data_IF_712055510418
#
_entry.id   IF_712055510418
#
_cell.length_a   1.000
_cell.length_b   1.000
_cell.length_c   1.000
_cell.angle_alpha   90.00
_cell.angle_beta   90.00
_cell.angle_gamma   90.00
#
_symmetry.space_group_name_H-M   'P 1'
#
loop_
_entity.id
_entity.type
_entity.pdbx_description
1 polymer ?
#
# COMPACT_ATOMS: atom_id res chain seq x y z
N UNK A 1 6.86 19.91 23.64
CA UNK A 1 6.20 19.06 24.45
C UNK A 1 4.32 19.38 23.66
N UNK A 2 4.51 20.41 23.30
CA UNK A 2 2.93 20.67 22.31
C UNK A 2 3.04 20.57 20.49
N UNK A 3 4.26 20.78 20.13
CA UNK A 3 4.96 20.78 18.94
C UNK A 3 5.10 19.21 18.77
N UNK A 4 5.47 18.11 20.00
CA UNK A 4 5.89 17.01 19.53
C UNK A 4 4.65 16.59 19.73
N UNK A 5 2.91 17.04 20.11
CA UNK A 5 2.54 16.13 20.74
C UNK A 5 1.68 16.45 18.93
N UNK A 6 1.34 17.42 18.77
CA UNK A 6 0.85 17.41 17.20
C UNK A 6 1.69 16.77 15.96
N UNK A 7 2.75 16.46 16.05
CA UNK A 7 3.57 16.20 15.27
C UNK A 7 2.76 14.32 15.55
N UNK A 8 2.52 13.91 16.44
CA UNK A 8 1.88 12.68 17.02
C UNK A 8 0.96 12.37 15.99
N UNK A 9 0.15 13.38 16.31
CA UNK A 9 -1.45 13.12 16.06
C UNK A 9 -1.46 13.55 14.26
N UNK A 10 -0.61 13.99 13.90
CA UNK A 10 -0.71 14.14 11.83
C UNK A 10 -0.15 12.78 11.93
N UNK A 11 0.67 12.28 12.77
CA UNK A 11 1.31 10.90 12.09
C UNK A 11 0.10 9.72 11.81
N UNK A 12 -0.66 10.06 13.21
CA UNK A 12 -1.60 9.25 13.66
C UNK A 12 -2.35 9.19 12.48
N UNK A 13 -3.00 10.15 11.97
CA UNK A 13 -3.66 10.44 11.00
C UNK A 13 -3.19 9.73 9.78
N UNK A 14 -1.88 10.20 9.62
CA UNK A 14 -1.57 9.69 7.91
C UNK A 14 -1.44 7.83 8.09
N UNK A 15 -1.14 7.08 9.07
CA UNK A 15 -1.44 5.79 9.38
C UNK A 15 -2.75 5.56 9.07
N UNK A 16 -3.76 5.99 9.44
CA UNK A 16 -5.22 5.78 9.55
C UNK A 16 -5.99 5.99 8.03
N UNK A 17 -6.01 6.90 7.42
CA UNK A 17 -5.64 7.38 6.21
C UNK A 17 -5.29 6.17 5.33
N UNK A 18 -3.72 5.60 5.56
CA UNK A 18 -3.33 4.76 4.80
C UNK A 18 -3.79 3.02 4.84
N UNK A 19 -4.21 2.88 6.35
CA UNK A 19 -4.80 1.65 6.32
C UNK A 19 -6.32 1.60 5.57
N UNK A 20 -6.96 2.85 5.72
CA UNK A 20 -8.16 2.78 5.17
C UNK A 20 -8.43 2.57 3.45
N UNK A 21 -7.14 3.55 2.94
CA UNK A 21 -6.57 3.59 1.48
C UNK A 21 -5.92 1.76 1.19
N UNK A 22 -5.68 0.93 1.95
CA UNK A 22 -5.54 -0.60 1.62
C UNK A 22 -6.17 -1.17 1.74
N UNK A 23 -7.24 -0.59 2.47
CA UNK A 23 -8.56 -1.43 2.56
C UNK A 23 -9.43 -1.59 1.15
N UNK A 24 -9.52 -0.57 0.99
CA UNK A 24 -10.30 -0.01 -0.09
C UNK A 24 -9.60 -0.76 -1.49
N UNK A 25 -8.14 -0.87 -1.48
CA UNK A 25 -7.54 -1.18 -2.60
C UNK A 25 -7.78 -2.70 -2.98
N UNK A 26 -8.19 -3.68 -2.11
CA UNK A 26 -8.28 -4.83 -2.19
C UNK A 26 -7.70 -6.11 -2.73
N UNK A 27 -7.80 -7.07 -2.96
CA UNK A 27 -6.83 -8.08 -3.58
C UNK A 27 -6.88 -8.27 -4.98
N UNK A 28 -5.82 -8.60 -5.58
CA UNK A 28 -4.82 -9.24 -5.53
C UNK A 28 -3.61 -7.97 -4.70
N UNK A 29 -4.43 -6.53 -5.11
CA UNK A 29 -2.98 -5.54 -4.84
C UNK A 29 -2.84 -5.31 -3.52
N UNK A 30 -3.86 -5.38 -2.79
CA UNK A 30 -3.50 -5.30 -0.96
C UNK A 30 -2.32 -5.88 -0.46
N UNK A 31 -1.81 -7.86 -0.91
CA UNK A 31 -0.98 -8.77 -0.27
C UNK A 31 -0.02 -8.61 -1.40
N UNK A 32 0.22 -8.34 -2.61
CA UNK A 32 0.73 -7.77 -3.37
C UNK A 32 1.84 -6.88 -2.72
N UNK A 33 1.44 -5.78 -2.25
CA UNK A 33 1.46 -4.36 -1.58
C UNK A 33 2.87 -5.08 -0.70
N UNK A 34 1.52 -5.43 0.60
CA UNK A 34 2.43 -6.04 2.17
C UNK A 34 3.28 -6.99 1.94
N UNK A 35 2.93 -7.81 0.62
CA UNK A 35 4.01 -8.83 0.71
C UNK A 35 5.13 -8.35 0.14
N UNK A 36 5.91 -7.05 -0.59
CA UNK A 36 6.69 -6.38 -1.17
C UNK A 36 7.44 -5.70 0.08
N UNK A 37 6.55 -4.49 0.42
CA UNK A 37 6.63 -3.70 1.34
C UNK A 37 6.93 -3.46 2.82
N UNK A 38 6.37 -4.60 2.90
CA UNK A 38 6.48 -5.01 4.79
C UNK A 38 6.92 -6.66 5.10
N UNK A 39 6.77 -7.60 4.36
CA UNK A 39 7.46 -8.83 4.40
C UNK A 39 8.70 -8.71 3.70
N UNK A 40 9.18 -8.23 2.59
CA UNK A 40 10.53 -8.52 1.98
C UNK A 40 10.22 -9.37 1.05
N UNK A 41 9.41 -9.90 0.56
CA UNK A 41 8.97 -11.09 -0.25
C UNK A 41 9.63 -10.53 -1.68
N UNK A 42 10.60 -11.37 -2.41
CA UNK A 42 11.04 -11.36 -3.90
C UNK A 42 10.04 -10.91 -4.68
N UNK A 43 10.27 -10.90 -5.77
CA UNK A 43 9.14 -10.39 -7.04
C UNK A 43 8.93 -12.15 -7.29
N UNK A 44 10.00 -13.11 -7.08
CA UNK A 44 9.93 -14.67 -7.60
C UNK A 44 8.73 -15.04 -6.74
N UNK A 45 9.01 -14.90 -5.29
CA UNK A 45 7.70 -15.80 -4.32
C UNK A 45 6.63 -15.16 -4.61
N UNK A 46 6.44 -13.38 -5.04
CA UNK A 46 5.41 -13.14 -4.76
C UNK A 46 4.54 -13.75 -6.81
N UNK A 47 5.41 -14.13 -7.78
CA UNK A 47 5.09 -14.41 -8.70
C UNK A 47 4.52 -15.77 -8.35
N UNK A 48 4.90 -16.74 -7.76
CA UNK A 48 4.79 -17.90 -7.19
C UNK A 48 3.41 -17.93 -6.61
N UNK A 49 3.52 -17.21 -5.25
CA UNK A 49 1.89 -16.74 -4.65
C UNK A 49 0.62 -16.57 -5.06
N UNK A 50 0.53 -15.36 -5.96
CA UNK A 50 -0.24 -15.00 -6.65
C UNK A 50 -0.23 -15.77 -8.56
N UNK A 51 0.61 -16.73 -8.75
CA UNK A 51 0.01 -17.30 -9.50
C UNK A 51 0.53 -16.31 -10.96
N UNK A 52 1.49 -15.58 -10.78
CA UNK A 52 1.51 -14.74 -12.37
C UNK A 52 3.06 -15.89 -13.13
N UNK A 53 2.32 -15.40 -14.27
CA UNK A 53 3.38 -16.10 -15.18
C UNK A 53 4.97 -15.97 -15.47
N UNK A 54 5.06 -14.73 -15.01
CA UNK A 54 6.45 -14.02 -14.85
C UNK A 54 6.91 -13.08 -13.60
N UNK A 55 8.01 -12.85 -13.28
CA UNK A 55 8.20 -11.43 -12.35
C UNK A 55 8.18 -10.40 -12.78
N UNK A 56 8.13 -10.21 -14.08
CA UNK A 56 8.00 -8.69 -14.64
C UNK A 56 6.13 -8.42 -15.10
N UNK A 57 5.51 -9.64 -15.15
CA UNK A 57 3.72 -9.25 -14.86
C UNK A 57 3.99 -8.93 -13.33
N UNK A 58 4.44 -9.39 -12.43
CA UNK A 58 4.33 -9.07 -10.95
C UNK A 58 4.81 -7.60 -10.69
N UNK A 59 5.57 -7.68 -11.20
CA UNK A 59 6.06 -5.67 -10.79
C UNK A 59 5.53 -4.86 -11.71
N UNK A 60 4.94 -5.19 -12.95
CA UNK A 60 3.72 -3.88 -13.65
C UNK A 60 2.49 -4.63 -12.69
N UNK A 61 2.23 -5.77 -12.26
CA UNK A 61 0.68 -5.35 -11.29
C UNK A 61 1.24 -4.69 -9.93
N UNK A 62 2.42 -4.69 -9.67
CA UNK A 62 2.79 -3.91 -8.36
C UNK A 62 2.74 -2.49 -8.45
N UNK A 63 3.02 -2.05 -9.35
CA UNK A 63 3.16 -0.51 -10.35
C UNK A 63 1.79 -0.43 -10.32
N UNK A 64 0.95 -0.81 -10.77
CA UNK A 64 -0.40 -0.32 -10.86
C UNK A 64 -1.10 -0.71 -9.72
N UNK A 65 -0.98 -1.59 -8.55
CA UNK A 65 -1.51 -1.18 -7.60
C UNK A 65 -0.77 -0.25 -6.79
N UNK A 66 0.25 0.25 -6.86
CA UNK A 66 0.88 1.51 -6.00
C UNK A 66 0.13 2.40 -6.61
N UNK A 67 -0.22 2.82 -7.86
CA UNK A 67 -1.15 3.98 -8.39
C UNK A 67 -2.10 3.90 -7.65
N UNK A 68 -2.63 2.92 -7.88
CA UNK A 68 -4.05 2.92 -7.61
C UNK A 68 -4.31 3.05 -5.76
N UNK A 69 -3.24 2.45 -5.60
CA UNK A 69 -3.09 3.07 -3.75
C UNK A 69 -2.97 4.55 -3.42
N UNK A 70 -2.23 4.84 -4.18
CA UNK A 70 -1.53 6.43 -4.31
C UNK A 70 -3.04 7.54 -4.40
N UNK A 71 -4.09 6.49 -5.69
CA UNK A 71 -5.24 7.66 -5.53
C UNK A 71 -6.01 7.68 -5.27
N UNK A 72 -6.16 6.34 -4.14
CA UNK A 72 -7.14 6.10 -2.75
C UNK A 72 -6.92 6.80 -1.72
N UNK A 73 -5.32 6.72 -1.41
CA UNK A 73 -5.02 7.53 -0.42
C UNK A 73 -5.11 9.16 -0.58
N UNK A 74 -4.91 9.95 -1.56
CA UNK A 74 -4.63 11.04 -2.01
C UNK A 74 -6.66 11.64 -2.02
N UNK A 75 -7.26 10.66 -2.56
CA UNK A 75 -9.04 10.41 -2.00
C UNK A 75 -9.23 11.36 -0.93
N UNK A 76 -8.84 10.37 0.23
CA UNK A 76 -9.35 10.19 1.49
C UNK A 76 -8.84 11.46 1.77
N UNK A 77 -7.47 11.46 1.95
CA UNK A 77 -6.88 12.81 2.60
C UNK A 77 -7.16 14.30 1.95
N UNK A 78 -7.79 13.99 0.97
CA UNK A 78 -8.29 15.64 0.26
C UNK A 78 -9.26 16.14 0.91
N UNK A 79 -10.60 15.03 1.44
CA UNK A 79 -11.70 15.50 2.34
C UNK A 79 -11.87 15.11 3.37
N UNK A 80 -10.73 15.70 4.03
CA UNK A 80 -10.15 15.78 5.48
C UNK A 80 -9.30 16.85 5.97
#
# INVERSE_FOLDING_TARGET
AEDDLHEAEERDRRFATMSEALTHLGEPCRSLLEGFYLLDKSMQDLTAEHGYTNADTAKTQKYKCLTRLKKLFFASYKEA
#
